data_IF_776784582461
#
_entry.id   IF_776784582461
#
_cell.length_a   1.000
_cell.length_b   1.000
_cell.length_c   1.000
_cell.angle_alpha   90.00
_cell.angle_beta   90.00
_cell.angle_gamma   90.00
#
_symmetry.space_group_name_H-M   'P 1'
#
loop_
_entity.id
_entity.type
_entity.pdbx_description
1 polymer ?
#
# COMPACT_ATOMS: atom_id res chain seq x y z
N UNK A 1 3.18 -39.65 -39.04
CA UNK A 1 3.34 -38.72 -39.33
C UNK A 1 3.53 -38.21 -37.41
N UNK A 2 4.91 -37.86 -36.83
CA UNK A 2 4.26 -37.50 -34.94
C UNK A 2 4.73 -35.83 -35.30
N UNK A 3 4.17 -35.44 -34.87
CA UNK A 3 4.12 -33.74 -34.96
C UNK A 3 4.92 -33.84 -33.51
N UNK A 4 5.83 -33.15 -33.66
CA UNK A 4 7.11 -32.54 -32.97
C UNK A 4 5.88 -31.24 -31.86
N UNK A 5 5.42 -31.44 -31.23
CA UNK A 5 5.00 -29.79 -30.29
C UNK A 5 5.97 -29.70 -29.71
N UNK A 6 6.83 -28.74 -29.89
CA UNK A 6 7.51 -28.04 -28.84
C UNK A 6 7.02 -27.12 -27.96
N UNK A 7 7.00 -27.62 -27.05
CA UNK A 7 6.48 -26.63 -25.48
C UNK A 7 7.48 -25.33 -25.94
N UNK A 8 6.26 -24.31 -26.15
CA UNK A 8 6.61 -23.15 -25.78
C UNK A 8 7.55 -22.65 -24.68
N UNK A 9 8.60 -22.60 -24.17
CA UNK A 9 9.74 -22.10 -23.22
C UNK A 9 9.27 -21.11 -22.82
N UNK A 10 8.41 -20.39 -22.93
CA UNK A 10 8.56 -18.81 -22.34
C UNK A 10 9.75 -18.73 -21.45
N UNK A 11 10.62 -18.43 -22.10
CA UNK A 11 11.88 -18.13 -20.70
C UNK A 11 11.62 -17.28 -19.59
N UNK A 12 11.10 -17.96 -18.47
CA UNK A 12 10.88 -17.55 -16.95
C UNK A 12 12.80 -16.83 -16.86
N UNK A 13 12.82 -15.60 -17.02
CA UNK A 13 14.13 -14.78 -16.43
C UNK A 13 14.06 -14.97 -15.15
N UNK A 14 14.55 -16.01 -14.69
CA UNK A 14 14.73 -15.93 -12.94
C UNK A 14 15.65 -15.14 -12.80
N UNK A 15 15.70 -13.77 -11.96
CA UNK A 15 16.76 -12.90 -11.82
C UNK A 15 17.81 -13.32 -10.97
N UNK A 16 18.65 -12.90 -10.85
CA UNK A 16 19.83 -13.38 -9.84
C UNK A 16 19.78 -12.80 -8.58
N UNK A 17 19.89 -13.39 -7.36
CA UNK A 17 19.90 -12.75 -6.10
C UNK A 17 20.54 -11.26 -5.60
N UNK A 18 21.37 -11.55 -6.12
CA UNK A 18 21.95 -9.94 -6.17
C UNK A 18 21.71 -8.89 -7.05
N UNK A 19 20.89 -9.19 -8.31
CA UNK A 19 20.44 -8.09 -9.08
C UNK A 19 19.22 -7.76 -8.12
N UNK A 20 18.34 -8.58 -7.90
CA UNK A 20 16.95 -8.82 -6.72
C UNK A 20 17.55 -7.92 -5.81
N UNK A 21 18.31 -7.96 -5.23
CA UNK A 21 18.98 -7.11 -3.94
C UNK A 21 19.03 -5.87 -4.09
N UNK A 22 20.23 -5.23 -5.10
CA UNK A 22 20.58 -4.33 -6.03
C UNK A 22 19.43 -3.59 -6.43
N UNK A 23 18.57 -3.88 -7.37
CA UNK A 23 17.14 -3.25 -7.92
C UNK A 23 15.92 -2.77 -6.80
N UNK A 24 15.96 -3.50 -5.64
CA UNK A 24 15.37 -3.36 -4.19
C UNK A 24 16.36 -2.06 -3.31
N UNK A 25 17.08 -1.84 -2.76
CA UNK A 25 18.02 -1.01 -2.93
C UNK A 25 17.81 0.06 -3.31
N UNK A 26 17.86 0.29 -4.77
CA UNK A 26 17.83 1.38 -5.48
C UNK A 26 16.62 1.86 -5.65
N UNK A 27 15.65 0.82 -6.25
CA UNK A 27 14.02 1.00 -6.32
C UNK A 27 14.02 2.09 -4.60
N UNK A 28 13.97 1.31 -3.66
CA UNK A 28 13.88 1.94 -2.25
C UNK A 28 14.45 3.33 -2.08
N UNK A 29 15.42 3.50 -2.32
CA UNK A 29 15.89 4.77 -2.45
C UNK A 29 15.35 5.84 -3.23
N UNK A 30 15.19 5.44 -4.57
CA UNK A 30 14.57 6.34 -4.80
C UNK A 30 13.30 6.58 -4.80
N UNK A 31 12.50 5.82 -4.06
CA UNK A 31 10.97 5.82 -3.77
C UNK A 31 11.02 6.79 -2.01
N UNK A 32 12.30 6.76 -1.31
CA UNK A 32 12.65 7.42 -0.34
C UNK A 32 12.77 8.93 -0.49
N UNK A 33 13.77 9.35 -1.66
CA UNK A 33 14.01 10.59 -2.19
C UNK A 33 12.80 11.19 -3.07
N UNK A 34 12.02 10.57 -3.55
CA UNK A 34 11.11 11.30 -4.40
C UNK A 34 10.17 11.72 -3.85
N UNK A 35 9.58 10.94 -2.76
CA UNK A 35 8.52 10.80 -2.08
C UNK A 35 8.79 11.46 -0.63
N UNK A 36 9.74 12.00 0.01
CA UNK A 36 10.40 12.71 0.52
C UNK A 36 9.19 13.45 1.48
N UNK A 37 9.30 14.60 0.82
CA UNK A 37 8.34 15.51 1.29
C UNK A 37 6.60 15.07 1.44
N UNK A 38 6.35 13.83 1.02
CA UNK A 38 4.80 13.17 1.61
C UNK A 38 5.07 12.50 3.07
N UNK A 39 6.35 11.95 2.78
CA UNK A 39 6.58 11.41 3.82
C UNK A 39 6.63 11.46 5.48
N UNK A 40 7.47 13.15 5.13
CA UNK A 40 8.19 14.09 6.43
C UNK A 40 6.89 14.57 6.69
N UNK A 41 5.45 15.03 5.65
CA UNK A 41 4.45 15.71 6.07
C UNK A 41 3.49 14.54 6.74
N UNK A 42 3.78 12.80 6.74
CA UNK A 42 3.11 12.18 7.74
C UNK A 42 3.39 12.23 9.11
N UNK A 43 4.64 11.73 8.85
CA UNK A 43 5.62 11.78 9.43
C UNK A 43 5.25 12.90 10.84
N UNK A 44 5.28 13.71 10.76
CA UNK A 44 4.87 15.48 11.06
C UNK A 44 3.39 15.51 11.67
N UNK A 45 2.23 14.81 10.93
CA UNK A 45 0.75 14.78 11.95
C UNK A 45 0.71 13.72 12.25
N UNK A 46 1.81 12.60 12.48
CA UNK A 46 1.63 11.33 13.83
C UNK A 46 2.51 11.77 14.78
N UNK A 47 3.25 12.72 14.56
CA UNK A 47 3.85 12.86 15.52
C UNK A 47 2.93 14.25 16.66
N UNK A 48 2.39 15.06 15.57
CA UNK A 48 1.85 16.44 16.92
C UNK A 48 0.52 16.18 16.88
N UNK A 49 -0.17 14.85 16.48
CA UNK A 49 -1.51 14.63 16.73
C UNK A 49 -1.15 13.03 17.09
N UNK A 50 -1.08 12.36 17.99
CA UNK A 50 -0.43 11.14 18.88
C UNK A 50 -1.63 10.28 18.65
N UNK A 51 -2.91 11.20 19.62
CA UNK A 51 -4.21 10.64 19.59
C UNK A 51 -5.13 9.99 18.12
N UNK A 52 -4.49 10.75 17.23
CA UNK A 52 -5.51 10.49 15.85
C UNK A 52 -4.58 9.51 15.12
N UNK A 53 -2.88 9.99 14.72
CA UNK A 53 -2.75 9.58 13.84
C UNK A 53 -0.98 8.53 14.70
N UNK A 54 -1.03 8.64 15.80
CA UNK A 54 0.51 8.11 16.19
C UNK A 54 0.06 6.55 16.09
N UNK A 55 -1.40 6.26 15.21
CA UNK A 55 -0.67 4.18 15.54
C UNK A 55 -0.46 4.23 13.60
N UNK A 56 -0.03 5.46 13.21
CA UNK A 56 0.76 5.50 11.82
C UNK A 56 1.97 5.04 11.84
N UNK A 57 2.28 5.44 12.14
CA UNK A 57 3.98 4.97 12.57
C UNK A 57 4.53 3.57 12.70
N UNK A 58 3.33 2.82 13.53
CA UNK A 58 3.34 1.14 13.45
C UNK A 58 2.47 0.39 12.33
N UNK A 59 2.49 0.97 11.20
CA UNK A 59 1.87 0.43 10.28
C UNK A 59 2.90 0.19 9.40
N UNK A 60 4.05 0.67 8.96
CA UNK A 60 5.19 0.02 8.38
C UNK A 60 6.06 -1.02 9.12
N UNK A 61 6.12 -1.02 10.20
CA UNK A 61 6.75 -2.11 11.39
C UNK A 61 5.69 -3.70 11.11
N UNK A 62 4.30 -3.31 10.72
CA UNK A 62 3.32 -4.14 11.09
C UNK A 62 3.03 -4.86 9.69
N UNK A 63 3.49 -4.09 8.51
CA UNK A 63 3.94 -4.46 7.19
C UNK A 63 4.65 -5.28 6.86
N UNK A 64 6.04 -4.68 7.87
CA UNK A 64 7.24 -5.35 7.56
C UNK A 64 6.92 -6.63 8.19
N UNK A 65 6.33 -7.39 9.40
CA UNK A 65 6.34 -8.17 9.71
C UNK A 65 5.12 -9.02 9.26
N UNK A 66 4.25 -8.36 8.55
CA UNK A 66 3.22 -9.15 7.73
C UNK A 66 4.23 -10.17 6.74
N UNK A 67 4.98 -9.16 5.88
CA UNK A 67 5.83 -9.98 4.69
C UNK A 67 6.96 -10.69 5.16
N UNK A 68 7.18 -9.99 6.17
CA UNK A 68 8.48 -11.27 6.90
C UNK A 68 7.48 -12.61 7.26
N UNK A 69 6.31 -12.79 8.22
CA UNK A 69 5.53 -14.14 8.47
C UNK A 69 5.12 -14.82 7.36
N UNK A 70 5.17 -14.22 6.34
CA UNK A 70 4.85 -14.87 4.88
C UNK A 70 5.77 -15.33 3.80
N UNK A 71 7.35 -15.11 4.43
CA UNK A 71 8.30 -15.02 3.55
C UNK A 71 8.24 -16.50 2.84
N UNK A 72 8.43 -17.10 3.20
CA UNK A 72 8.27 -18.89 3.08
C UNK A 72 7.49 -18.83 1.72
N UNK A 73 6.10 -18.34 1.88
CA UNK A 73 5.14 -18.77 0.69
C UNK A 73 5.41 -17.44 -0.18
N UNK A 74 6.14 -16.44 -0.21
CA UNK A 74 6.71 -15.54 -1.24
C UNK A 74 8.39 -16.56 -2.16
N UNK A 75 8.70 -17.20 -0.86
CA UNK A 75 10.43 -17.80 -1.52
C UNK A 75 9.79 -18.87 -2.46
N UNK A 76 8.81 -19.79 -1.94
CA UNK A 76 8.57 -20.63 -2.64
C UNK A 76 8.46 -20.85 -4.28
N UNK A 77 7.95 -20.00 -5.26
CA UNK A 77 7.84 -19.20 -6.50
C UNK A 77 9.64 -18.67 -6.67
N UNK A 78 9.74 -18.54 -7.78
CA UNK A 78 10.57 -18.05 -8.05
C UNK A 78 10.75 -16.74 -8.43
N UNK A 79 11.67 -15.79 -7.77
CA UNK A 79 11.14 -14.67 -8.16
C UNK A 79 11.45 -13.76 -9.40
N UNK A 80 10.44 -13.30 -10.08
CA UNK A 80 10.44 -13.32 -11.35
C UNK A 80 10.00 -11.54 -11.57
N UNK A 81 11.42 -11.08 -11.95
CA UNK A 81 11.51 -9.58 -12.57
C UNK A 81 10.61 -8.92 -13.63
N UNK A 82 9.56 -8.08 -13.17
CA UNK A 82 8.37 -8.02 -14.12
C UNK A 82 8.84 -6.56 -14.48
N UNK A 83 9.07 -6.23 -15.84
CA UNK A 83 8.70 -5.08 -16.59
C UNK A 83 7.67 -4.13 -16.23
N UNK A 84 6.75 -5.21 -16.34
CA UNK A 84 4.96 -4.22 -16.55
C UNK A 84 5.10 -3.41 -14.97
N UNK A 85 5.70 -4.06 -14.11
CA UNK A 85 6.17 -3.37 -12.69
C UNK A 85 6.45 -2.19 -12.40
N UNK A 86 7.60 -1.60 -13.38
CA UNK A 86 8.31 -0.25 -13.70
C UNK A 86 7.09 0.48 -14.39
N UNK A 87 6.52 0.39 -15.15
CA UNK A 87 5.43 0.78 -16.13
C UNK A 87 4.30 1.53 -14.51
N UNK A 88 4.11 0.39 -13.26
CA UNK A 88 3.19 0.97 -12.79
C UNK A 88 3.79 1.52 -11.79
N UNK A 89 5.30 1.97 -11.46
CA UNK A 89 6.05 2.55 -10.92
C UNK A 89 6.02 3.89 -11.79
N UNK A 90 6.43 3.95 -12.82
CA UNK A 90 6.79 5.15 -13.55
C UNK A 90 4.88 5.89 -13.42
N UNK A 91 3.91 5.11 -14.00
CA UNK A 91 2.46 5.73 -13.80
C UNK A 91 2.01 6.25 -12.46
N UNK A 92 2.56 5.47 -11.21
CA UNK A 92 2.64 6.24 -9.95
C UNK A 92 3.37 7.42 -9.62
N UNK A 93 4.64 7.02 -10.04
CA UNK A 93 5.24 7.96 -10.05
C UNK A 93 4.74 9.80 -10.51
N UNK A 94 4.45 9.60 -12.02
CA UNK A 94 3.68 10.61 -12.68
C UNK A 94 2.86 11.02 -12.58
N UNK A 95 2.01 10.27 -11.74
CA UNK A 95 0.55 10.69 -11.02
C UNK A 95 1.10 11.67 -9.83
N UNK A 96 1.32 11.23 -8.92
CA UNK A 96 2.53 12.54 -8.22
C UNK A 96 3.13 13.77 -8.64
N UNK A 97 3.33 13.51 -9.19
CA UNK A 97 4.26 14.62 -10.06
C UNK A 97 2.97 15.56 -10.49
N UNK A 98 1.70 14.68 -11.56
CA UNK A 98 0.98 15.77 -11.80
C UNK A 98 -0.30 16.24 -10.43
N UNK A 99 -0.18 16.02 -8.99
CA UNK A 99 -0.78 16.14 -8.17
C UNK A 99 0.20 17.13 -7.38
N UNK A 100 1.26 17.17 -8.02
CA UNK A 100 2.35 18.55 -6.88
C UNK A 100 2.35 19.66 -7.75
N UNK A 101 2.47 19.77 -9.36
CA UNK A 101 2.22 20.54 -10.40
C UNK A 101 0.93 21.14 -10.96
N UNK A 102 0.22 20.03 -11.19
CA UNK A 102 -1.02 20.00 -12.09
C UNK A 102 -2.41 21.05 -11.74
N UNK A 103 -3.27 21.17 -12.29
CA UNK A 103 -4.70 22.18 -12.53
C UNK A 103 -4.74 22.01 -10.83
N UNK A 104 -5.44 22.80 -9.88
CA UNK A 104 -5.97 22.60 -8.63
C UNK A 104 -6.87 21.70 -8.42
N UNK A 105 -7.55 21.37 -9.20
CA UNK A 105 -8.32 19.93 -9.32
C UNK A 105 -7.59 18.74 -8.68
N UNK A 106 -6.97 18.38 -9.17
CA UNK A 106 -5.75 17.05 -9.09
C UNK A 106 -4.81 17.14 -7.79
N UNK A 107 -4.46 18.48 -7.35
CA UNK A 107 -3.91 18.60 -6.12
C UNK A 107 -4.08 18.60 -4.74
N UNK A 108 -5.28 17.65 -5.09
CA UNK A 108 -5.55 16.87 -3.68
C UNK A 108 -4.65 15.96 -2.72
N UNK A 109 -4.97 16.14 -1.72
CA UNK A 109 -4.40 14.62 -0.77
C UNK A 109 -4.08 13.87 -1.58
N UNK A 110 -5.67 13.36 -2.05
CA UNK A 110 -5.85 11.95 -2.44
C UNK A 110 -5.14 11.73 -3.56
N UNK A 111 -4.99 12.67 -4.60
CA UNK A 111 -4.10 12.08 -5.13
C UNK A 111 -2.83 11.50 -5.46
N UNK A 112 -1.73 12.32 -4.33
CA UNK A 112 -0.56 12.67 -3.99
C UNK A 112 -0.70 11.14 -3.43
N UNK A 113 -1.24 10.54 -2.53
CA UNK A 113 -1.52 9.25 -1.76
C UNK A 113 -2.14 8.49 -2.85
N UNK A 114 -2.72 8.45 -3.94
CA UNK A 114 -3.01 7.12 -4.65
C UNK A 114 -1.17 6.95 -5.74
N UNK A 115 -0.85 8.55 -6.01
CA UNK A 115 0.78 8.06 -6.70
C UNK A 115 1.66 7.43 -5.69
N UNK A 116 1.23 8.10 -4.45
CA UNK A 116 2.50 6.97 -3.81
C UNK A 116 2.01 5.08 -3.65
N UNK A 117 1.04 4.96 -3.31
CA UNK A 117 0.27 4.03 -3.14
C UNK A 117 0.44 2.73 -4.24
N UNK A 118 0.49 3.53 -5.62
CA UNK A 118 0.35 3.29 -7.12
C UNK A 118 2.09 2.54 -7.26
N UNK A 119 2.54 3.74 -6.76
CA UNK A 119 4.40 2.99 -6.53
C UNK A 119 5.13 2.12 -6.23
N UNK A 120 4.59 1.81 -4.38
CA UNK A 120 4.61 1.11 -3.67
C UNK A 120 4.32 -0.36 -4.26
N UNK A 121 2.70 -0.08 -4.68
CA UNK A 121 2.68 -1.66 -5.57
C UNK A 121 3.35 -1.87 -7.03
N UNK A 122 3.88 -0.69 -7.41
CA UNK A 122 4.79 -1.11 -9.05
C UNK A 122 6.33 -1.68 -8.36
N UNK A 123 6.94 -0.77 -7.07
CA UNK A 123 7.83 -1.76 -6.57
C UNK A 123 7.53 -2.98 -5.62
N UNK A 124 6.54 -3.09 -5.39
CA UNK A 124 6.03 -4.77 -5.21
C UNK A 124 6.43 -5.36 -6.20
N UNK A 125 5.69 -5.68 -7.03
CA UNK A 125 5.45 -5.84 -8.70
C UNK A 125 6.62 -6.17 -9.59
N UNK A 126 7.35 -4.99 -9.08
CA UNK A 126 8.78 -4.98 -9.92
C UNK A 126 9.61 -5.82 -9.80
N UNK A 127 9.72 -6.50 -7.97
CA UNK A 127 10.74 -6.97 -7.09
C UNK A 127 10.82 -8.30 -7.34
N UNK A 128 9.42 -8.60 -6.65
CA UNK A 128 8.17 -10.16 -6.49
C UNK A 128 8.03 -10.93 -7.66
N UNK A 129 7.49 -9.61 -8.91
CA UNK A 129 6.52 -9.98 -9.93
C UNK A 129 5.14 -10.27 -9.55
N UNK A 130 3.96 -10.44 -10.65
CA UNK A 130 2.82 -10.38 -10.35
C UNK A 130 2.25 -11.69 -9.77
N UNK A 131 3.04 -12.58 -9.34
CA UNK A 131 2.37 -13.85 -8.66
C UNK A 131 2.15 -13.22 -7.50
N UNK A 132 3.57 -13.09 -6.53
CA UNK A 132 3.76 -12.35 -5.26
C UNK A 132 2.28 -12.13 -4.86
N UNK A 133 1.53 -10.85 -5.64
CA UNK A 133 0.63 -9.75 -5.59
C UNK A 133 -0.81 -10.79 -4.36
N UNK A 134 -0.09 -12.11 -4.87
CA UNK A 134 -1.60 -13.17 -3.88
C UNK A 134 -1.00 -13.13 -2.64
N UNK A 135 0.49 -13.17 -2.54
CA UNK A 135 0.77 -13.14 -0.83
C UNK A 135 0.98 -11.39 -0.07
N UNK A 136 0.60 -11.11 -1.09
CA UNK A 136 1.69 -9.13 -0.85
C UNK A 136 0.31 -8.44 -0.78
N UNK A 137 -0.82 -9.07 -1.25
CA UNK A 137 -1.80 -8.15 -1.33
C UNK A 137 -2.77 -7.75 0.05
N UNK A 138 -2.31 -8.24 1.17
CA UNK A 138 -3.00 -8.14 1.81
C UNK A 138 -2.18 -7.16 3.06
N UNK A 139 -0.91 -7.08 3.03
CA UNK A 139 0.19 -6.05 3.59
C UNK A 139 -0.01 -4.85 2.88
N UNK A 140 -0.12 -5.11 1.64
CA UNK A 140 0.09 -3.79 0.81
C UNK A 140 -1.67 -2.82 0.90
N UNK A 141 -2.36 -3.64 0.72
CA UNK A 141 -3.82 -2.97 1.08
C UNK A 141 -4.31 -2.27 2.48
N UNK A 142 -3.21 -3.16 3.51
CA UNK A 142 -3.35 -2.83 4.59
C UNK A 142 -2.49 -1.43 5.16
N UNK A 143 -1.40 -1.29 4.32
CA UNK A 143 -0.43 -0.26 4.39
C UNK A 143 -1.37 0.88 3.70
N UNK A 144 -2.12 0.83 2.65
CA UNK A 144 -2.63 1.97 1.82
C UNK A 144 -3.78 2.31 2.87
N UNK A 145 -4.87 1.26 3.65
CA UNK A 145 -5.63 2.02 4.62
C UNK A 145 -5.13 2.29 5.42
N UNK A 146 -4.37 2.09 6.75
CA UNK A 146 -3.89 2.42 7.65
C UNK A 146 -2.84 3.00 7.70
N UNK A 147 -2.12 3.32 6.37
CA UNK A 147 -1.02 4.26 6.61
C UNK A 147 -0.83 5.75 6.01
N UNK A 148 -2.53 6.10 6.53
CA UNK A 148 -2.45 7.73 6.04
C UNK A 148 -2.62 7.83 4.77
N UNK A 149 -2.89 6.88 3.53
CA UNK A 149 -2.73 7.44 2.29
C UNK A 149 -4.52 7.45 1.48
N UNK A 150 -5.61 7.14 3.14
CA UNK A 150 -6.68 8.42 2.26
C UNK A 150 -7.35 8.98 3.60
N UNK A 151 -7.77 10.34 2.77
CA UNK A 151 -7.94 11.77 3.12
C UNK A 151 -9.18 10.99 4.32
N UNK A 152 -9.53 12.35 5.27
CA UNK A 152 -9.93 12.17 6.08
C UNK A 152 -11.98 12.14 5.63
N UNK A 153 -11.62 13.08 4.07
CA UNK A 153 -12.92 13.24 3.52
C UNK A 153 -13.18 11.73 2.89
N UNK A 154 -12.25 11.01 2.56
CA UNK A 154 -13.00 9.63 1.97
C UNK A 154 -13.44 8.88 2.88
N UNK A 155 -12.76 8.88 4.56
CA UNK A 155 -13.31 8.08 5.58
C UNK A 155 -14.33 8.65 6.42
N UNK A 156 -14.33 9.92 6.91
CA UNK A 156 -15.39 10.15 7.12
C UNK A 156 -16.64 10.26 7.34
N UNK A 157 -17.08 9.16 6.25
CA UNK A 157 -18.54 9.29 5.88
C UNK A 157 -18.47 7.41 6.22
N UNK A 158 -17.77 7.04 6.52
CA UNK A 158 -17.51 5.50 7.19
C UNK A 158 -17.75 5.98 8.48
N UNK A 159 -16.92 6.78 9.19
CA UNK A 159 -16.68 6.72 10.81
C UNK A 159 -17.96 7.66 11.16
N UNK A 160 -18.24 8.12 10.90
CA UNK A 160 -19.77 9.22 11.14
C UNK A 160 -20.73 7.61 11.21
N UNK A 161 -21.04 6.68 10.38
CA UNK A 161 -21.60 5.71 10.47
C UNK A 161 -21.64 4.77 11.20
N UNK A 162 -20.47 4.52 11.54
CA UNK A 162 -19.64 3.46 12.51
C UNK A 162 -20.07 4.39 13.88
N UNK A 163 -19.67 5.73 14.22
CA UNK A 163 -20.04 6.38 15.17
C UNK A 163 -21.06 6.14 15.65
N UNK A 164 -22.55 6.24 14.52
CA UNK A 164 -24.16 6.31 14.90
C UNK A 164 -24.35 5.09 14.68
N UNK A 165 -24.16 3.28 14.46
CA UNK A 165 -23.81 2.56 14.73
C UNK A 165 -23.70 2.36 16.33
N UNK A 166 -22.40 2.22 16.60
CA UNK A 166 -22.18 2.61 18.14
C UNK A 166 -22.93 3.89 19.20
N UNK A 167 -23.31 4.48 18.76
CA UNK A 167 -24.22 5.37 19.56
C UNK A 167 -25.66 4.74 19.82
N UNK A 168 -26.57 3.80 18.49
CA UNK A 168 -27.63 3.54 18.93
C UNK A 168 -27.26 1.99 19.45
N UNK A 169 -26.48 1.21 19.06
CA UNK A 169 -25.92 0.11 20.01
C UNK A 169 -26.11 0.47 22.06
N UNK A 170 -25.32 1.15 21.99
CA UNK A 170 -25.05 1.70 23.28
C UNK A 170 -26.31 1.86 24.02
N UNK A 171 -27.00 2.70 23.19
CA UNK A 171 -28.38 3.43 24.01
C UNK A 171 -29.13 2.12 23.88
N UNK A 172 -29.29 1.88 22.99
CA UNK A 172 -29.52 0.12 23.00
C UNK A 172 -29.99 -0.38 24.39
N UNK A 173 -28.30 -1.09 24.41
CA UNK A 173 -28.05 -1.75 24.91
C UNK A 173 -28.38 -1.08 26.93
N UNK A 174 -28.01 -0.01 27.00
CA UNK A 174 -28.34 1.01 28.60
C UNK A 174 -30.13 0.68 28.80
N UNK A 175 -30.98 0.63 27.67
CA UNK A 175 -32.31 0.98 27.68
C UNK A 175 -33.19 -0.77 28.29
N UNK A 176 -31.83 -1.67 27.64
CA UNK A 176 -32.02 -3.05 27.99
C UNK A 176 -32.17 -3.13 29.61
N UNK A 177 -30.61 -2.91 29.95
CA UNK A 177 -29.87 -2.56 31.81
C UNK A 177 -31.39 -1.68 32.15
N UNK A 178 -32.32 -1.15 31.88
CA UNK A 178 -33.54 -0.17 32.71
C UNK A 178 -32.46 1.17 32.83
N UNK A 179 -31.90 1.63 32.18
CA UNK A 179 -31.18 2.69 32.41
C UNK A 179 -32.20 4.07 31.26
N UNK A 180 -32.55 4.52 31.27
CA UNK A 180 -33.22 5.89 30.31
C UNK A 180 -31.98 6.67 30.05
N UNK A 181 -31.89 6.25 28.75
CA UNK A 181 -30.81 7.25 27.95
C UNK A 181 -31.31 8.74 26.81
N UNK A 182 -31.13 9.63 27.90
CA UNK A 182 -32.02 11.22 27.36
C UNK A 182 -30.61 11.91 26.57
#
# INVERSE_FOLDING_TARGET
MTSNLHPNTNSVTTCPPRLILILSVLLLSAFMVVFWNFLSTQFGFAVTNPGDWGHTLLVPLVVVWLIWARRDELLDHPLQCSRTGLLVVGAGVFLYVLALIGPGLLQSHNAKSIGVAATVWGVAITVFGWRSLRVLWFPLLYLVVFGQFLSDDLIAPVTERMQDIATYGSAFAFEILGYDVV
#
